data_IF_213878503627
#
_entry.id   IF_213878503627
#
_cell.length_a   1.000
_cell.length_b   1.000
_cell.length_c   1.000
_cell.angle_alpha   90.00
_cell.angle_beta   90.00
_cell.angle_gamma   90.00
#
_symmetry.space_group_name_H-M   'P 1'
#
loop_
_entity.id
_entity.type
_entity.pdbx_description
1 polymer ?
#
# COMPACT_ATOMS: atom_id res chain seq x y z
N UNK A 1 -26.81 9.15 3.54
CA UNK A 1 -26.61 8.42 4.64
C UNK A 1 -26.75 9.54 5.52
N UNK A 2 -27.02 8.64 6.99
CA UNK A 2 -27.30 9.90 8.12
C UNK A 2 -26.70 8.85 9.51
N UNK A 3 -26.07 9.21 10.38
CA UNK A 3 -25.68 8.99 11.29
C UNK A 3 -26.13 9.69 12.81
N UNK A 4 -26.83 9.17 13.74
CA UNK A 4 -27.37 10.02 14.67
C UNK A 4 -26.30 9.90 16.24
N UNK A 5 -25.56 10.94 16.79
CA UNK A 5 -24.81 10.44 18.30
C UNK A 5 -25.80 11.04 19.18
N UNK A 6 -26.26 10.39 20.24
CA UNK A 6 -26.84 11.11 21.05
C UNK A 6 -25.72 11.32 22.45
N UNK A 7 -25.54 12.45 22.43
CA UNK A 7 -24.65 12.93 24.06
C UNK A 7 -25.77 12.71 25.33
N UNK A 8 -25.41 11.91 26.67
CA UNK A 8 -25.92 12.10 27.39
C UNK A 8 -25.26 12.44 28.33
N UNK A 9 -25.34 13.10 29.94
CA UNK A 9 -25.10 13.90 31.00
C UNK A 9 -25.65 13.79 31.94
N UNK A 10 -26.09 12.58 32.80
CA UNK A 10 -27.29 12.61 34.02
C UNK A 10 -28.34 13.11 33.23
N UNK A 11 -29.25 14.20 33.24
CA UNK A 11 -30.46 14.66 33.06
C UNK A 11 -30.47 15.82 31.62
N UNK A 12 -29.58 15.80 31.38
CA UNK A 12 -28.98 16.15 29.91
C UNK A 12 -28.64 15.33 29.12
N UNK A 13 -29.85 15.32 27.48
CA UNK A 13 -29.30 14.76 26.38
C UNK A 13 -29.42 15.74 25.09
N UNK A 14 -28.53 15.58 24.31
CA UNK A 14 -28.46 16.24 23.49
C UNK A 14 -28.00 15.78 21.95
N UNK A 15 -28.70 15.55 20.91
CA UNK A 15 -28.59 14.88 19.40
C UNK A 15 -27.47 15.98 18.39
N UNK A 16 -26.54 14.90 18.06
CA UNK A 16 -25.77 15.23 16.78
C UNK A 16 -25.99 14.63 15.48
N UNK A 17 -26.55 15.44 14.75
CA UNK A 17 -27.17 14.63 13.35
C UNK A 17 -25.52 14.72 12.61
N UNK A 18 -25.16 13.81 11.79
CA UNK A 18 -23.48 13.55 11.24
C UNK A 18 -24.28 13.29 9.58
N UNK A 19 -23.90 13.54 8.40
CA UNK A 19 -23.55 13.16 7.40
C UNK A 19 -22.57 12.16 6.88
N UNK A 20 -22.63 10.85 6.42
CA UNK A 20 -21.74 9.71 6.74
C UNK A 20 -21.62 9.29 4.55
N UNK A 21 -20.30 10.03 4.96
CA UNK A 21 -19.23 9.61 3.50
C UNK A 21 -18.83 7.98 3.47
N UNK A 22 -19.36 7.59 2.28
CA UNK A 22 -18.54 5.83 1.91
C UNK A 22 -17.92 6.37 0.62
N UNK A 23 -16.75 5.44 1.12
CA UNK A 23 -16.10 5.28 -0.44
C UNK A 23 -16.90 4.58 -1.96
N UNK A 24 -16.33 5.11 -2.96
CA UNK A 24 -16.80 4.22 -4.29
C UNK A 24 -15.88 3.02 -4.51
N UNK A 25 -16.24 1.97 -4.49
CA UNK A 25 -15.64 1.07 -4.93
C UNK A 25 -16.03 0.70 -6.41
N UNK A 26 -15.12 -0.23 -7.21
CA UNK A 26 -13.59 -0.26 -6.71
C UNK A 26 -12.86 0.74 -6.69
N UNK A 27 -11.63 0.83 -5.84
CA UNK A 27 -10.81 1.80 -5.63
C UNK A 27 -9.82 1.60 -6.52
N UNK A 28 -9.32 2.78 -7.08
CA UNK A 28 -8.51 3.44 -8.14
C UNK A 28 -6.89 3.08 -7.56
N UNK A 29 -6.16 2.36 -8.47
CA UNK A 29 -4.61 2.20 -7.90
C UNK A 29 -4.05 2.76 -9.03
N UNK A 30 -3.19 4.09 -8.61
CA UNK A 30 -2.31 4.24 -9.71
C UNK A 30 -0.84 3.74 -9.25
N UNK A 31 0.05 3.66 -10.05
CA UNK A 31 1.51 4.27 -9.70
C UNK A 31 2.26 4.84 -10.47
N UNK A 32 3.20 5.53 -9.55
CA UNK A 32 3.90 5.93 -10.23
C UNK A 32 4.97 5.54 -11.69
N UNK A 33 5.03 4.60 -12.03
CA UNK A 33 5.44 3.68 -13.57
C UNK A 33 5.05 2.39 -13.29
N UNK A 34 4.38 1.59 -14.27
CA UNK A 34 3.70 0.51 -14.21
C UNK A 34 5.33 -0.69 -14.48
N UNK A 35 6.11 0.27 -15.44
CA UNK A 35 7.17 -0.55 -16.18
C UNK A 35 8.28 -0.77 -15.18
N UNK A 36 8.45 -1.09 -14.11
CA UNK A 36 9.40 -1.62 -13.39
C UNK A 36 10.91 -2.32 -14.38
N UNK A 37 11.80 -1.21 -15.27
CA UNK A 37 12.44 -1.89 -15.71
C UNK A 37 14.25 -2.09 -14.93
N UNK A 38 14.63 -2.72 -15.62
CA UNK A 38 16.27 -2.90 -15.07
C UNK A 38 17.02 -1.75 -15.61
N UNK A 39 17.67 -1.66 -14.17
CA UNK A 39 18.85 -0.05 -14.23
C UNK A 39 20.08 -0.54 -14.58
N UNK A 40 20.30 0.17 -15.78
CA UNK A 40 21.50 -0.30 -16.83
C UNK A 40 22.88 0.23 -15.82
N UNK A 41 23.65 -0.57 -16.09
CA UNK A 41 24.55 -0.39 -15.19
C UNK A 41 24.76 -0.48 -13.56
N UNK A 42 23.35 -0.96 -13.13
CA UNK A 42 23.63 -0.86 -11.90
C UNK A 42 23.78 -2.38 -11.22
N UNK A 43 24.60 -2.72 -10.42
CA UNK A 43 24.75 -3.93 -9.32
C UNK A 43 24.64 -3.64 -8.23
N UNK A 44 23.77 -4.45 -7.67
CA UNK A 44 24.01 -4.27 -5.88
C UNK A 44 24.40 -5.44 -5.08
N UNK A 45 25.41 -5.50 -4.25
CA UNK A 45 26.28 -6.49 -3.93
C UNK A 45 25.10 -7.30 -3.17
N UNK A 46 24.98 -8.58 -2.97
CA UNK A 46 24.15 -9.61 -1.84
C UNK A 46 25.02 -9.33 -0.67
N UNK A 47 24.31 -8.94 -0.03
CA UNK A 47 24.59 -8.85 1.77
C UNK A 47 24.36 -9.91 2.15
N UNK A 48 25.30 -10.68 2.96
CA UNK A 48 24.28 -11.62 3.76
C UNK A 48 23.61 -11.10 4.82
N UNK A 49 22.40 -11.95 5.44
CA UNK A 49 21.32 -11.20 6.05
C UNK A 49 21.74 -11.08 7.58
N UNK A 50 21.82 -9.53 7.83
CA UNK A 50 22.29 -9.52 9.23
C UNK A 50 21.86 -9.92 10.54
N UNK A 51 20.67 -10.96 10.58
CA UNK A 51 19.92 -11.44 11.36
C UNK A 51 19.83 -12.53 11.82
N UNK A 52 21.17 -13.28 11.89
CA UNK A 52 21.81 -14.27 12.37
C UNK A 52 23.14 -13.85 13.02
N UNK A 53 23.57 -14.72 14.25
CA UNK A 53 25.42 -14.78 14.54
C UNK A 53 25.50 -13.43 15.63
N UNK A 54 24.65 -13.27 16.97
CA UNK A 54 25.37 -12.97 18.40
C UNK A 54 26.30 -14.20 18.22
N UNK A 55 27.55 -13.91 18.50
CA UNK A 55 28.34 -14.89 19.43
C UNK A 55 28.61 -16.39 18.76
N UNK A 56 29.32 -16.76 17.84
CA UNK A 56 30.22 -17.90 17.95
C UNK A 56 31.70 -17.31 17.68
N UNK A 57 32.72 -17.38 18.59
CA UNK A 57 34.06 -17.59 18.57
C UNK A 57 34.21 -19.25 17.70
N UNK A 58 34.40 -19.49 17.23
CA UNK A 58 34.75 -20.73 16.36
C UNK A 58 35.59 -20.43 14.77
N UNK A 59 36.86 -20.28 15.09
CA UNK A 59 37.87 -20.84 13.89
C UNK A 59 37.62 -21.79 12.89
N UNK A 60 36.60 -21.60 11.98
CA UNK A 60 37.08 -23.30 10.86
C UNK A 60 35.40 -22.87 10.20
N UNK A 61 35.79 -21.40 9.27
CA UNK A 61 34.86 -21.42 7.96
C UNK A 61 35.47 -20.62 7.08
N UNK A 62 36.09 -20.91 6.17
CA UNK A 62 36.94 -20.44 5.24
C UNK A 62 36.60 -20.34 4.17
N UNK A 63 35.26 -21.76 3.92
CA UNK A 63 34.34 -21.97 2.68
C UNK A 63 32.75 -21.08 2.85
N UNK A 64 32.18 -20.58 4.14
CA UNK A 64 31.16 -20.74 4.00
C UNK A 64 31.32 -18.91 3.77
N UNK A 65 32.71 -18.04 3.66
CA UNK A 65 32.62 -17.05 3.46
C UNK A 65 32.59 -16.71 1.67
N UNK A 66 32.66 -17.53 0.91
CA UNK A 66 32.51 -17.48 -0.58
C UNK A 66 31.05 -17.43 -1.25
N UNK A 67 29.95 -17.90 0.31
CA UNK A 67 28.35 -17.96 -0.70
C UNK A 67 27.75 -16.56 -0.94
N UNK A 68 28.04 -15.80 -0.64
CA UNK A 68 27.31 -14.24 -1.64
C UNK A 68 28.25 -12.96 -1.90
N UNK A 69 29.48 -13.27 -2.61
CA UNK A 69 30.39 -12.16 -3.57
C UNK A 69 29.73 -11.70 -4.41
N UNK A 70 28.55 -12.41 -4.85
CA UNK A 70 27.68 -11.67 -5.95
C UNK A 70 27.16 -10.59 -6.07
N UNK A 71 27.13 -9.65 -7.07
CA UNK A 71 26.05 -8.66 -7.89
C UNK A 71 24.60 -9.33 -8.29
N UNK A 72 23.83 -8.61 -8.00
CA UNK A 72 22.04 -8.68 -8.75
C UNK A 72 22.33 -7.72 -9.49
N UNK A 73 21.07 -7.51 -10.62
CA UNK A 73 20.31 -6.93 -10.97
C UNK A 73 19.63 -5.95 -10.36
N UNK A 74 19.36 -4.41 -10.52
CA UNK A 74 18.74 -3.67 -9.33
C UNK A 74 17.36 -3.10 -10.61
N UNK A 75 16.08 -3.18 -9.98
CA UNK A 75 15.13 -2.70 -10.99
C UNK A 75 14.39 -1.65 -10.37
N UNK A 76 13.72 -0.99 -11.31
CA UNK A 76 13.03 0.60 -10.68
C UNK A 76 11.89 0.01 -9.65
N UNK A 77 11.46 1.21 -9.16
CA UNK A 77 10.24 1.44 -7.86
C UNK A 77 9.51 2.12 -8.10
N UNK A 78 8.43 1.84 -8.01
CA UNK A 78 6.92 2.83 -8.10
C UNK A 78 6.33 2.89 -6.34
N UNK A 79 5.96 4.05 -6.46
CA UNK A 79 5.20 4.59 -5.40
C UNK A 79 3.91 4.11 -5.63
N UNK A 80 3.27 3.38 -5.14
CA UNK A 80 1.81 3.22 -5.02
C UNK A 80 0.52 3.97 -3.93
N UNK A 81 -0.59 4.51 -4.96
CA UNK A 81 -1.49 5.58 -4.80
C UNK A 81 -2.80 4.70 -4.87
N UNK A 82 -3.83 4.68 -3.82
CA UNK A 82 -5.13 4.37 -3.64
C UNK A 82 -5.88 5.42 -3.54
N UNK A 83 -6.58 5.61 -4.51
CA UNK A 83 -7.73 6.78 -4.93
C UNK A 83 -8.58 6.45 -4.44
N UNK A 84 -10.05 7.21 -4.11
CA UNK A 84 -11.28 6.77 -4.06
C UNK A 84 -12.17 8.41 -4.36
N UNK A 85 -13.51 8.20 -4.57
CA UNK A 85 -13.93 9.59 -4.25
C UNK A 85 -15.09 8.81 -3.41
N UNK A 86 -15.71 9.92 -2.85
CA UNK A 86 -16.51 9.86 -1.34
C UNK A 86 -17.54 10.28 -2.02
N UNK A 87 -19.16 9.31 -1.11
CA UNK A 87 -20.30 10.02 -1.64
C UNK A 87 -20.92 9.49 -0.60
N UNK A 88 -22.14 9.89 -0.81
CA UNK A 88 -23.45 10.11 0.05
C UNK A 88 -25.19 10.08 -0.67
N UNK A 89 -25.90 9.29 0.07
CA UNK A 89 -27.22 9.06 -0.32
C UNK A 89 -28.26 10.20 -0.05
N UNK A 90 -28.97 10.93 -0.62
CA UNK A 90 -29.87 12.15 -0.22
C UNK A 90 -31.09 11.44 0.70
N UNK A 91 -31.39 12.07 1.65
CA UNK A 91 -32.02 11.90 2.73
C UNK A 91 -33.77 12.31 2.20
N UNK A 92 -33.61 12.87 1.07
CA UNK A 92 -34.99 13.09 0.55
C UNK A 92 -35.86 12.22 -0.44
N UNK A 93 -35.62 11.29 -0.13
CA UNK A 93 -36.29 10.15 -0.91
C UNK A 93 -35.54 9.69 -2.24
N UNK A 94 -34.87 10.94 -2.84
CA UNK A 94 -34.38 10.45 -4.13
C UNK A 94 -33.01 9.89 -4.04
N UNK A 95 -32.91 9.13 -4.65
CA UNK A 95 -31.77 7.72 -4.47
C UNK A 95 -30.20 8.69 -4.99
N UNK A 96 -30.31 9.91 -5.31
CA UNK A 96 -29.29 10.59 -5.59
C UNK A 96 -28.06 10.96 -4.80
N UNK A 97 -27.03 10.17 -5.63
CA UNK A 97 -25.74 10.29 -5.33
C UNK A 97 -25.12 11.98 -5.06
N UNK A 98 -24.80 12.02 -4.19
CA UNK A 98 -23.85 13.34 -3.88
C UNK A 98 -22.39 13.23 -3.42
N UNK A 99 -21.51 13.37 -4.02
CA UNK A 99 -20.66 13.44 -4.15
C UNK A 99 -20.08 14.49 -3.20
N UNK A 100 -18.79 13.94 -2.57
CA UNK A 100 -18.02 15.33 -1.42
C UNK A 100 -16.99 15.79 -2.04
N UNK A 101 -17.19 17.73 -2.20
CA UNK A 101 -16.42 18.42 -3.16
C UNK A 101 -16.26 18.65 -4.70
N UNK A 102 -17.15 17.49 -4.94
CA UNK A 102 -17.25 17.04 -6.49
C UNK A 102 -17.55 16.06 -7.38
N UNK A 103 -17.27 16.01 -8.38
CA UNK A 103 -17.54 14.82 -9.19
C UNK A 103 -16.21 14.15 -9.34
N UNK A 104 -15.00 15.17 -9.49
CA UNK A 104 -14.04 14.87 -9.53
C UNK A 104 -12.67 14.69 -9.06
N UNK A 105 -13.30 14.88 -7.41
CA UNK A 105 -12.86 15.03 -6.27
C UNK A 105 -12.47 13.41 -6.26
N UNK A 106 -10.87 13.02 -5.90
CA UNK A 106 -10.61 11.80 -4.89
C UNK A 106 -9.88 12.27 -3.78
N UNK A 107 -9.59 11.07 -2.70
CA UNK A 107 -9.05 11.65 -1.87
C UNK A 107 -8.02 9.91 -1.97
N UNK A 108 -7.27 10.14 -1.25
CA UNK A 108 -6.07 9.61 -0.97
C UNK A 108 -6.01 8.46 0.31
N UNK A 109 -5.85 7.61 0.18
CA UNK A 109 -6.58 6.22 0.70
C UNK A 109 -5.63 5.09 1.35
N UNK A 110 -4.77 4.98 0.69
CA UNK A 110 -3.34 4.46 0.51
C UNK A 110 -2.79 4.08 2.03
N UNK A 111 -2.76 5.37 3.06
CA UNK A 111 -2.77 4.66 4.22
C UNK A 111 -3.70 3.45 5.04
N UNK A 112 -4.96 3.66 5.17
CA UNK A 112 -5.99 2.95 5.10
C UNK A 112 -5.70 2.06 4.64
N UNK A 113 -5.82 1.50 3.80
CA UNK A 113 -5.47 0.13 3.11
C UNK A 113 -4.19 -0.21 2.39
N UNK A 114 -3.06 0.20 2.89
CA UNK A 114 -1.63 -0.13 2.86
C UNK A 114 -1.52 -2.26 3.51
N UNK A 115 -2.38 -2.61 4.49
CA UNK A 115 -2.21 -4.07 4.69
C UNK A 115 -3.00 -4.87 3.92
N UNK A 116 -3.86 -4.39 3.06
CA UNK A 116 -4.52 -4.74 2.34
C UNK A 116 -3.93 -5.08 0.61
N UNK A 117 -2.85 -4.60 0.61
CA UNK A 117 -1.77 -4.43 -1.03
C UNK A 117 -1.36 -5.61 -0.90
N UNK A 118 -1.47 -6.31 -1.78
CA UNK A 118 -0.71 -7.49 -2.11
C UNK A 118 -0.35 -8.01 -3.88
N UNK A 119 1.16 -7.93 -3.59
CA UNK A 119 1.37 -8.69 -5.32
C UNK A 119 0.99 -9.56 -5.22
N UNK A 120 0.59 -10.22 -6.72
CA UNK A 120 0.20 -11.17 -6.87
C UNK A 120 0.91 -12.57 -7.29
N UNK A 121 2.16 -12.27 -8.14
CA UNK A 121 3.13 -13.00 -8.19
C UNK A 121 4.67 -12.42 -7.38
N UNK A 122 5.24 -12.73 -6.13
CA UNK A 122 6.19 -11.74 -5.36
C UNK A 122 7.59 -12.38 -5.86
N UNK A 123 8.15 -13.48 -7.11
CA UNK A 123 8.87 -13.23 -7.70
C UNK A 123 9.29 -12.50 -8.68
N UNK A 124 7.99 -11.96 -9.26
CA UNK A 124 8.41 -10.37 -9.90
C UNK A 124 8.14 -9.21 -9.61
N UNK A 125 7.74 -8.90 -8.43
CA UNK A 125 7.78 -7.67 -7.71
C UNK A 125 7.37 -7.95 -6.21
N UNK A 126 8.00 -7.55 -5.22
CA UNK A 126 7.68 -7.04 -3.45
C UNK A 126 7.12 -5.69 -3.64
N UNK A 127 6.17 -5.58 -2.80
CA UNK A 127 6.03 -4.39 -1.89
C UNK A 127 6.88 -4.13 -1.08
N UNK A 128 7.71 -2.91 -0.99
CA UNK A 128 8.48 -2.49 0.62
C UNK A 128 7.84 -1.55 1.09
N UNK A 129 8.04 -0.84 2.66
CA UNK A 129 7.19 -0.61 3.12
C UNK A 129 6.17 0.13 3.13
N UNK A 130 5.27 -1.09 2.26
CA UNK A 130 3.81 -1.15 2.36
C UNK A 130 3.48 -0.42 1.02
N UNK A 131 3.72 0.25 0.29
CA UNK A 131 3.46 1.38 -0.47
C UNK A 131 4.61 2.04 -1.62
N UNK A 132 5.62 0.79 -1.63
CA UNK A 132 6.57 1.38 -2.71
C UNK A 132 6.93 -0.38 -3.57
N UNK A 133 6.41 -0.43 -4.93
CA UNK A 133 6.42 -1.50 -5.30
C UNK A 133 8.08 -1.80 -6.04
N UNK A 134 8.48 -2.82 -5.92
CA UNK A 134 10.05 -2.99 -6.39
C UNK A 134 9.98 -4.12 -7.23
N UNK A 135 10.84 -3.78 -8.58
CA UNK A 135 10.99 -4.91 -9.19
C UNK A 135 12.26 -6.49 -8.69
N UNK A 136 11.55 -7.69 -8.91
CA UNK A 136 12.51 -8.52 -8.57
C UNK A 136 13.53 -9.18 -9.53
N UNK A 137 12.11 -9.66 -10.72
CA UNK A 137 12.62 -10.06 -11.84
C UNK A 137 11.72 -9.70 -13.35
N UNK A 138 12.16 -10.37 -14.56
CA UNK A 138 11.43 -10.20 -15.53
C UNK A 138 10.01 -10.70 -15.75
N UNK A 139 8.75 -10.00 -16.03
CA UNK A 139 7.39 -10.66 -15.98
C UNK A 139 6.74 -9.25 -15.85
N UNK A 140 5.53 -10.01 -15.55
CA UNK A 140 4.22 -9.00 -15.10
C UNK A 140 3.77 -9.39 -13.96
N UNK A 141 3.51 -8.67 -13.04
CA UNK A 141 2.30 -9.43 -12.14
C UNK A 141 1.14 -8.28 -11.79
N UNK A 142 0.61 -7.91 -10.68
CA UNK A 142 -0.90 -7.39 -10.95
C UNK A 142 -0.61 -7.42 -9.06
N UNK A 143 -0.72 -5.70 -8.90
CA UNK A 143 -1.34 -5.75 -7.27
C UNK A 143 -2.65 -5.63 -7.56
N UNK A 144 -2.71 -6.03 -6.19
CA UNK A 144 -3.99 -6.01 -5.57
C UNK A 144 -4.35 -5.04 -4.05
N UNK A 145 -5.78 -4.91 -4.23
CA UNK A 145 -6.10 -3.75 -3.29
C UNK A 145 -7.27 -4.97 -2.54
#
# INVERSE_FOLDING_TARGET
MNARVIFSYEHLSAPLELTVWVPKLPLQVELSDSNLSFIKGWRVPILPDRRSARDSDTDDDEDDRRVSRGCTLQYQRSLVKVLTQFHTTSTEGTDQVITMLGPDWQVDVTDLVQDSLKVVDPRIAELVDRTVLVGLELGSTVLKV
#
